data_IF_065138639642
#
_entry.id   IF_065138639642
#
_cell.length_a   1.000
_cell.length_b   1.000
_cell.length_c   1.000
_cell.angle_alpha   90.00
_cell.angle_beta   90.00
_cell.angle_gamma   90.00
#
_symmetry.space_group_name_H-M   'P 1'
#
loop_
_entity.id
_entity.type
_entity.pdbx_description
1 polymer ?
#
# COMPACT_ATOMS: atom_id res chain seq x y z
N UNK A 1 15.49 37.97 -34.27
CA UNK A 1 14.71 37.07 -35.22
C UNK A 1 14.31 35.79 -34.39
N UNK A 2 12.64 35.32 -34.44
CA UNK A 2 12.10 36.02 -35.74
C UNK A 2 10.72 35.21 -35.19
N UNK A 3 9.96 36.51 -35.39
CA UNK A 3 8.40 35.82 -35.46
C UNK A 3 8.02 35.35 -35.83
N UNK A 4 6.80 33.56 -34.72
CA UNK A 4 5.83 33.07 -35.57
C UNK A 4 4.38 33.49 -35.23
N UNK A 5 4.11 34.33 -35.61
CA UNK A 5 2.55 34.87 -35.74
C UNK A 5 2.04 33.58 -35.81
N UNK A 6 1.08 33.52 -34.26
CA UNK A 6 0.06 32.52 -33.89
C UNK A 6 -1.81 33.50 -34.57
N UNK A 7 -1.54 33.00 -35.65
CA UNK A 7 -2.89 32.89 -36.64
C UNK A 7 -3.97 32.65 -36.20
N UNK A 8 -4.78 33.56 -34.70
CA UNK A 8 -5.84 33.09 -33.83
C UNK A 8 -6.83 32.93 -35.12
N UNK A 9 -7.26 31.09 -34.74
CA UNK A 9 -8.20 30.26 -35.46
C UNK A 9 -9.51 30.80 -34.64
N UNK A 10 -10.69 31.23 -34.95
CA UNK A 10 -11.73 31.76 -34.68
C UNK A 10 -12.20 30.36 -33.61
N UNK A 11 -12.70 30.55 -32.76
CA UNK A 11 -13.06 29.39 -31.34
C UNK A 11 -14.64 29.78 -32.13
N UNK A 12 -14.97 29.13 -33.34
CA UNK A 12 -16.41 29.01 -33.75
C UNK A 12 -17.20 28.35 -32.55
N UNK A 13 -17.92 28.64 -31.45
CA UNK A 13 -18.74 28.08 -30.38
C UNK A 13 -19.80 27.44 -31.08
N UNK A 14 -20.08 26.14 -30.87
CA UNK A 14 -21.31 25.31 -31.71
C UNK A 14 -22.59 26.11 -31.53
N UNK A 15 -22.52 27.42 -30.84
CA UNK A 15 -23.87 28.17 -30.76
C UNK A 15 -23.82 29.60 -31.54
N UNK A 16 -22.56 29.89 -31.69
CA UNK A 16 -22.17 31.17 -32.79
C UNK A 16 -22.76 30.23 -33.90
N UNK A 17 -22.47 28.86 -34.60
CA UNK A 17 -22.79 28.71 -35.96
C UNK A 17 -24.09 28.50 -36.02
N UNK A 18 -24.88 28.29 -35.24
CA UNK A 18 -26.22 27.95 -34.88
C UNK A 18 -27.25 29.26 -34.63
N UNK A 19 -26.65 30.19 -34.02
CA UNK A 19 -26.84 31.52 -34.26
C UNK A 19 -26.72 32.29 -35.08
N UNK A 20 -25.69 31.85 -35.79
CA UNK A 20 -25.89 32.62 -37.85
C UNK A 20 -27.29 31.85 -38.38
N UNK A 21 -27.20 30.76 -38.31
CA UNK A 21 -28.42 30.15 -39.45
C UNK A 21 -29.62 29.97 -38.83
N UNK A 22 -29.72 30.72 -37.28
CA UNK A 22 -31.07 30.96 -36.73
C UNK A 22 -31.42 32.67 -37.14
N UNK A 23 -30.42 33.48 -37.25
CA UNK A 23 -30.85 34.68 -37.22
C UNK A 23 -30.27 35.47 -39.27
N UNK A 24 -30.42 33.92 -39.89
CA UNK A 24 -30.51 33.96 -41.45
C UNK A 24 -31.60 33.51 -41.73
N UNK A 25 -32.59 32.47 -40.81
CA UNK A 25 -33.45 32.33 -40.88
C UNK A 25 -35.15 33.14 -40.30
N UNK A 26 -35.24 33.61 -39.42
CA UNK A 26 -35.95 34.02 -38.78
C UNK A 26 -35.98 36.10 -39.15
N UNK A 27 -35.06 36.20 -40.19
CA UNK A 27 -35.06 37.83 -40.60
C UNK A 27 -36.20 37.68 -41.44
N UNK A 28 -37.04 36.99 -42.32
CA UNK A 28 -38.27 37.04 -42.74
C UNK A 28 -39.15 35.69 -42.61
N UNK A 29 -40.34 35.58 -42.02
CA UNK A 29 -41.42 34.81 -41.86
C UNK A 29 -42.92 35.34 -41.84
N UNK A 30 -43.92 35.42 -42.53
CA UNK A 30 -44.89 34.82 -42.74
C UNK A 30 -45.61 34.01 -43.42
N UNK A 31 -46.42 33.04 -43.02
CA UNK A 31 -47.04 31.99 -43.61
C UNK A 31 -46.57 30.97 -44.72
N UNK A 32 -46.32 30.27 -44.55
CA UNK A 32 -46.47 28.86 -45.92
C UNK A 32 -44.85 28.23 -45.90
N UNK A 33 -44.76 26.93 -44.79
CA UNK A 33 -43.62 26.18 -45.11
C UNK A 33 -43.23 26.04 -47.05
N UNK A 34 -44.42 26.10 -47.43
CA UNK A 34 -43.91 26.03 -48.89
C UNK A 34 -43.06 27.06 -49.75
N UNK A 35 -43.07 28.24 -49.14
CA UNK A 35 -42.87 29.37 -50.08
C UNK A 35 -41.45 29.62 -49.44
N UNK A 36 -41.16 29.11 -47.87
CA UNK A 36 -39.63 29.23 -47.03
C UNK A 36 -39.01 28.63 -48.48
N UNK A 37 -39.04 27.41 -48.68
CA UNK A 37 -38.32 26.25 -49.07
C UNK A 37 -37.65 26.70 -50.40
N UNK A 38 -38.61 27.59 -51.59
CA UNK A 38 -38.02 27.76 -53.00
C UNK A 38 -37.07 29.34 -52.92
N UNK A 39 -37.30 30.36 -51.26
CA UNK A 39 -36.81 32.03 -51.28
C UNK A 39 -35.29 31.27 -50.89
N UNK A 40 -35.40 30.24 -49.94
CA UNK A 40 -34.25 29.48 -49.18
C UNK A 40 -33.38 29.05 -50.60
N UNK A 41 -33.47 28.43 -51.36
CA UNK A 41 -32.99 28.07 -52.84
C UNK A 41 -32.34 28.78 -53.40
N UNK A 42 -32.74 29.89 -53.53
CA UNK A 42 -32.29 30.99 -54.63
C UNK A 42 -31.38 31.63 -53.86
N UNK A 43 -31.29 31.92 -52.21
CA UNK A 43 -30.17 32.71 -51.58
C UNK A 43 -28.90 31.85 -51.32
N UNK A 44 -28.49 30.55 -51.42
CA UNK A 44 -27.38 29.92 -51.08
C UNK A 44 -27.12 29.34 -52.25
N UNK A 45 -25.94 29.04 -52.25
CA UNK A 45 -25.41 28.26 -53.54
C UNK A 45 -25.35 26.71 -53.21
N UNK A 46 -25.31 25.86 -53.79
CA UNK A 46 -25.87 24.32 -53.78
C UNK A 46 -24.03 23.71 -52.86
N UNK A 47 -23.24 24.67 -53.63
CA UNK A 47 -21.99 24.67 -52.75
C UNK A 47 -21.58 25.18 -51.39
N UNK A 48 -22.49 26.12 -50.83
CA UNK A 48 -22.38 26.93 -49.71
C UNK A 48 -23.15 25.78 -48.57
N UNK A 49 -24.51 25.38 -49.08
CA UNK A 49 -25.06 24.48 -48.31
C UNK A 49 -24.65 23.36 -47.71
N UNK A 50 -23.66 22.80 -48.74
CA UNK A 50 -22.64 21.62 -48.41
C UNK A 50 -21.50 21.80 -47.83
N UNK A 51 -20.72 23.03 -47.84
CA UNK A 51 -19.87 23.63 -47.07
C UNK A 51 -20.29 23.56 -45.55
N UNK A 52 -21.60 23.98 -45.69
CA UNK A 52 -21.64 23.96 -44.25
C UNK A 52 -22.36 22.61 -43.31
N UNK A 53 -23.18 22.00 -44.04
CA UNK A 53 -23.10 20.47 -43.97
C UNK A 53 -21.84 19.77 -43.63
N UNK A 54 -21.12 19.89 -44.34
CA UNK A 54 -19.63 19.60 -44.28
C UNK A 54 -19.04 19.84 -42.62
N UNK A 55 -18.90 21.42 -42.75
CA UNK A 55 -18.29 21.80 -41.61
C UNK A 55 -19.27 21.55 -39.91
N UNK A 56 -20.89 21.15 -40.07
CA UNK A 56 -21.71 20.70 -39.30
C UNK A 56 -21.08 19.03 -38.45
N UNK A 57 -21.17 18.45 -40.01
CA UNK A 57 -20.47 16.93 -39.59
C UNK A 57 -18.90 17.03 -39.28
N UNK A 58 -18.20 18.18 -39.08
CA UNK A 58 -16.99 17.89 -38.57
C UNK A 58 -17.01 18.61 -37.04
N UNK A 59 -17.80 19.54 -36.51
CA UNK A 59 -18.43 19.86 -35.40
C UNK A 59 -18.88 18.48 -34.53
N UNK A 60 -19.85 17.91 -34.94
CA UNK A 60 -20.72 16.42 -34.38
C UNK A 60 -19.66 15.61 -34.14
N UNK A 61 -18.41 15.34 -34.92
CA UNK A 61 -17.58 14.30 -35.22
C UNK A 61 -16.83 14.80 -33.85
N UNK A 62 -15.77 16.21 -33.58
CA UNK A 62 -15.24 16.28 -32.72
C UNK A 62 -15.61 16.37 -31.07
N UNK A 63 -17.12 16.96 -31.25
CA UNK A 63 -17.89 16.92 -30.14
C UNK A 63 -18.00 15.83 -29.67
N UNK A 64 -17.79 14.33 -30.69
CA UNK A 64 -18.32 13.33 -29.46
C UNK A 64 -17.16 12.50 -29.44
N UNK A 65 -16.10 12.89 -29.81
CA UNK A 65 -14.75 12.51 -30.05
C UNK A 65 -14.24 13.07 -28.22
N UNK A 66 -15.01 14.58 -28.00
CA UNK A 66 -14.98 14.65 -26.56
C UNK A 66 -15.35 14.83 -25.55
N UNK A 67 -16.29 14.03 -25.69
CA UNK A 67 -17.54 13.76 -25.11
C UNK A 67 -16.97 12.31 -24.38
N UNK A 68 -16.57 11.44 -25.87
CA UNK A 68 -15.67 9.96 -24.74
C UNK A 68 -14.89 9.83 -24.42
N UNK A 69 -13.56 10.91 -24.57
CA UNK A 69 -12.88 11.31 -23.95
C UNK A 69 -12.60 11.65 -22.16
N UNK A 70 -13.06 13.04 -22.42
CA UNK A 70 -14.54 12.57 -21.10
C UNK A 70 -14.24 11.68 -20.37
N UNK A 71 -15.81 11.33 -21.18
CA UNK A 71 -16.42 10.02 -20.37
C UNK A 71 -14.99 8.58 -19.45
N UNK A 72 -14.09 8.91 -21.07
CA UNK A 72 -12.84 7.89 -20.84
C UNK A 72 -12.08 8.36 -19.52
N UNK A 73 -11.92 9.58 -19.24
CA UNK A 73 -10.65 10.36 -18.12
C UNK A 73 -11.53 10.00 -16.81
N UNK A 74 -13.00 10.36 -16.56
CA UNK A 74 -13.75 9.83 -15.81
C UNK A 74 -13.96 8.11 -15.55
N UNK A 75 -13.82 7.38 -15.80
CA UNK A 75 -13.44 5.91 -15.86
C UNK A 75 -12.55 5.75 -15.41
N UNK A 76 -11.56 6.33 -15.67
CA UNK A 76 -9.61 5.85 -15.67
C UNK A 76 -9.62 6.77 -14.28
N UNK A 77 -10.04 7.62 -13.88
CA UNK A 77 -9.92 7.90 -12.72
C UNK A 77 -10.71 6.63 -11.69
N UNK A 78 -11.99 6.68 -11.92
CA UNK A 78 -12.91 5.83 -10.82
C UNK A 78 -12.17 4.74 -10.51
N UNK A 79 -11.12 3.72 -11.74
CA UNK A 79 -10.76 2.66 -12.05
C UNK A 79 -9.69 2.71 -10.85
N UNK A 80 -9.17 4.01 -11.06
CA UNK A 80 -7.77 4.26 -10.19
C UNK A 80 -8.31 4.34 -8.44
N UNK A 81 -9.20 5.05 -8.56
CA UNK A 81 -9.72 5.11 -6.96
C UNK A 81 -10.64 3.51 -6.82
N UNK A 82 -10.71 2.66 -7.26
CA UNK A 82 -10.85 1.59 -7.23
C UNK A 82 -10.25 0.44 -6.63
N UNK A 83 -9.31 0.68 -7.73
CA UNK A 83 -7.52 -0.23 -7.18
C UNK A 83 -6.91 0.56 -6.79
N UNK A 84 -7.04 1.30 -5.83
CA UNK A 84 -6.88 1.89 -4.36
C UNK A 84 -7.13 1.85 -3.27
N UNK A 85 -8.43 1.39 -3.30
CA UNK A 85 -9.43 0.88 -1.77
C UNK A 85 -9.02 -0.54 -2.51
N UNK A 86 -8.93 -1.37 -3.67
CA UNK A 86 -8.97 -2.99 -3.12
C UNK A 86 -7.83 -3.25 -2.38
N UNK A 87 -6.52 -2.14 -3.22
CA UNK A 87 -5.46 -2.65 -2.39
C UNK A 87 -5.73 -2.38 -0.53
N UNK A 88 -5.97 -1.36 -0.18
CA UNK A 88 -6.45 -0.78 0.97
C UNK A 88 -7.09 -1.79 1.64
N UNK A 89 -8.03 -2.74 1.27
CA UNK A 89 -9.02 -3.44 2.05
C UNK A 89 -8.43 -5.02 1.66
N UNK A 90 -7.40 -5.65 0.79
CA UNK A 90 -6.69 -6.56 0.86
C UNK A 90 -5.10 -6.12 2.27
N UNK A 91 -4.99 -5.47 2.28
CA UNK A 91 -3.80 -4.79 2.76
C UNK A 91 -4.49 -4.98 4.72
N UNK A 92 -5.80 -4.69 4.69
CA UNK A 92 -6.49 -4.48 6.38
C UNK A 92 -6.99 -6.14 6.70
N UNK A 93 -7.16 -6.46 5.53
CA UNK A 93 -7.44 -8.26 5.69
C UNK A 93 -6.00 -9.18 5.48
N UNK A 94 -5.38 -8.84 4.82
CA UNK A 94 -4.27 -9.64 5.30
C UNK A 94 -3.62 -9.24 6.65
N UNK A 95 -3.44 -8.30 7.25
CA UNK A 95 -2.88 -7.44 8.87
C UNK A 95 -4.25 -8.48 9.50
N UNK A 96 -5.54 -8.21 9.47
CA UNK A 96 -6.16 -9.32 10.25
C UNK A 96 -6.25 -10.50 10.60
N UNK A 97 -5.48 -10.86 9.26
CA UNK A 97 -5.68 -12.61 9.10
C UNK A 97 -4.15 -13.28 9.89
N UNK A 98 -3.13 -12.12 9.58
CA UNK A 98 -1.74 -12.23 10.42
C UNK A 98 -1.86 -12.13 11.69
N UNK A 99 -2.47 -11.51 12.16
CA UNK A 99 -3.14 -10.72 13.49
C UNK A 99 -3.58 -12.29 14.31
N UNK A 100 -4.56 -12.83 13.57
CA UNK A 100 -5.22 -14.03 14.05
C UNK A 100 -4.12 -15.28 14.44
N UNK A 101 -3.21 -15.71 13.10
CA UNK A 101 -2.59 -16.47 13.26
C UNK A 101 -1.27 -16.13 14.28
N UNK A 102 -0.81 -15.28 14.37
CA UNK A 102 -0.33 -14.85 15.27
C UNK A 102 -0.50 -15.07 16.66
N UNK A 103 -1.72 -14.34 17.04
CA UNK A 103 -2.09 -14.60 18.49
C UNK A 103 -2.32 -15.41 18.72
N UNK A 104 -2.88 -16.99 17.66
CA UNK A 104 -3.03 -18.00 18.22
C UNK A 104 -1.52 -19.00 17.93
N UNK A 105 -0.21 -18.38 17.43
CA UNK A 105 1.15 -19.39 17.45
C UNK A 105 1.29 -18.88 19.12
N UNK A 106 1.49 -17.54 19.53
CA UNK A 106 1.41 -17.94 20.97
C UNK A 106 1.08 -15.97 21.88
N UNK A 107 0.37 -16.22 22.79
CA UNK A 107 -0.41 -15.54 23.94
C UNK A 107 0.45 -14.39 24.17
N UNK A 108 2.18 -15.13 24.01
CA UNK A 108 3.36 -14.09 24.60
C UNK A 108 3.31 -13.19 23.91
N UNK A 109 3.33 -11.66 24.90
CA UNK A 109 3.92 -10.44 24.04
C UNK A 109 5.28 -9.82 24.35
N UNK A 110 6.45 -10.38 24.06
CA UNK A 110 7.45 -10.11 24.23
C UNK A 110 7.79 -8.59 23.67
N UNK A 111 7.40 -7.82 22.43
CA UNK A 111 7.26 -6.57 22.22
C UNK A 111 6.86 -5.53 23.24
N UNK A 112 5.70 -6.13 23.62
CA UNK A 112 5.28 -5.28 24.92
C UNK A 112 6.57 -5.13 26.03
N UNK A 113 6.92 -6.51 26.29
CA UNK A 113 8.25 -6.07 27.86
C UNK A 113 9.21 -5.24 27.28
N UNK A 114 9.79 -5.96 25.77
CA UNK A 114 10.74 -5.01 25.44
C UNK A 114 10.39 -3.68 25.24
N UNK A 115 9.38 -2.92 24.83
CA UNK A 115 8.90 -1.63 25.28
C UNK A 115 8.81 -0.85 26.55
N UNK A 116 8.45 -1.73 27.36
CA UNK A 116 8.43 -1.40 28.93
C UNK A 116 9.39 -1.47 29.73
N UNK A 117 10.75 -2.48 29.07
CA UNK A 117 12.19 -2.40 29.73
C UNK A 117 12.48 -1.05 28.98
N UNK A 118 12.63 -0.77 27.96
CA UNK A 118 13.09 0.48 27.03
C UNK A 118 12.32 2.13 27.87
N UNK A 119 11.07 1.95 28.24
CA UNK A 119 10.70 2.90 29.09
C UNK A 119 10.95 3.35 30.46
N UNK A 120 11.57 1.86 31.11
CA UNK A 120 11.87 2.00 31.95
C UNK A 120 13.46 2.61 32.29
N UNK A 121 13.78 2.65 31.03
CA UNK A 121 15.66 2.78 31.05
C UNK A 121 15.97 4.07 31.10
N UNK A 122 17.17 4.72 32.07
CA UNK A 122 17.56 6.21 31.89
C UNK A 122 18.48 6.78 30.89
N UNK A 123 17.94 7.35 30.45
CA UNK A 123 18.87 8.02 29.49
C UNK A 123 20.36 8.20 29.52
N UNK A 124 20.74 7.57 28.41
CA UNK A 124 22.61 6.88 28.18
C UNK A 124 22.87 6.17 29.14
N UNK A 125 22.10 5.60 29.96
CA UNK A 125 22.64 4.14 30.27
C UNK A 125 22.66 2.78 29.43
N UNK A 126 23.85 2.12 29.62
CA UNK A 126 24.27 0.85 28.57
C UNK A 126 24.62 1.23 27.59
N UNK A 127 25.25 2.83 27.27
CA UNK A 127 25.72 3.01 25.80
C UNK A 127 27.29 2.54 25.69
N UNK A 128 28.04 2.28 26.92
CA UNK A 128 29.36 1.51 26.90
C UNK A 128 29.22 0.36 26.45
N UNK A 129 27.85 -0.61 26.73
CA UNK A 129 27.56 -1.96 26.16
C UNK A 129 28.01 -1.69 24.80
N UNK A 130 26.70 -1.23 24.33
CA UNK A 130 26.71 -1.22 22.71
C UNK A 130 28.04 -0.32 21.51
N UNK A 131 28.61 0.20 22.49
CA UNK A 131 29.73 0.36 21.43
C UNK A 131 31.18 -0.21 21.78
N UNK A 132 31.04 -1.30 22.67
CA UNK A 132 32.19 -2.35 22.85
C UNK A 132 32.73 -2.76 22.22
N UNK A 133 33.85 -3.50 21.68
CA UNK A 133 34.31 -4.06 20.38
C UNK A 133 33.90 -5.82 20.80
N UNK A 134 33.55 -5.78 21.73
CA UNK A 134 32.81 -7.72 21.75
C UNK A 134 31.42 -7.55 21.21
N UNK A 135 30.53 -6.48 21.38
CA UNK A 135 29.15 -6.32 21.22
C UNK A 135 29.43 -6.34 19.68
N UNK A 136 30.47 -4.89 19.13
CA UNK A 136 31.01 -4.89 17.56
C UNK A 136 31.11 -6.17 17.15
N UNK A 137 31.58 -6.97 17.54
CA UNK A 137 32.34 -8.04 16.86
C UNK A 137 31.64 -9.06 16.61
N UNK A 138 31.05 -9.42 18.02
CA UNK A 138 29.29 -10.33 17.59
C UNK A 138 28.49 -9.67 16.75
N UNK A 139 27.94 -8.36 16.39
CA UNK A 139 27.25 -8.39 15.47
C UNK A 139 27.57 -8.11 13.89
N UNK A 140 28.94 -8.13 13.67
CA UNK A 140 29.66 -8.60 12.53
C UNK A 140 30.03 -9.86 12.08
N UNK A 141 28.82 -10.91 12.88
CA UNK A 141 29.09 -11.98 12.61
C UNK A 141 30.32 -12.35 13.35
N UNK A 142 31.05 -12.13 13.31
CA UNK A 142 32.69 -12.56 13.42
C UNK A 142 32.58 -13.65 14.68
N UNK A 143 31.65 -13.57 15.48
CA UNK A 143 31.35 -14.55 16.88
C UNK A 143 29.90 -15.18 16.85
N UNK A 144 29.02 -16.20 16.85
CA UNK A 144 27.76 -16.35 17.07
C UNK A 144 26.95 -15.96 17.80
N UNK A 145 27.96 -16.05 19.03
CA UNK A 145 26.94 -16.10 20.52
C UNK A 145 27.58 -14.78 21.66
N UNK A 146 26.86 -14.26 21.77
CA UNK A 146 26.87 -12.86 22.51
C UNK A 146 26.93 -13.33 24.20
N UNK A 147 27.74 -14.16 24.77
CA UNK A 147 27.82 -14.32 26.26
C UNK A 147 28.04 -13.20 27.52
N UNK A 148 27.08 -12.30 28.18
CA UNK A 148 26.90 -11.39 29.36
C UNK A 148 27.00 -12.08 30.53
N UNK A 149 27.82 -12.84 31.02
CA UNK A 149 27.79 -13.12 32.58
C UNK A 149 27.49 -11.38 33.59
N UNK A 150 26.53 -11.85 34.81
CA UNK A 150 26.42 -10.93 35.80
C UNK A 150 25.86 -11.34 37.08
N UNK A 151 26.22 -10.45 37.94
CA UNK A 151 25.67 -10.78 39.55
C UNK A 151 23.97 -10.45 39.66
N UNK A 152 22.83 -11.17 39.95
CA UNK A 152 22.02 -10.70 40.26
C UNK A 152 21.43 -8.49 40.48
N UNK A 153 21.06 -7.99 39.87
CA UNK A 153 20.69 -6.76 39.98
C UNK A 153 21.63 -6.08 38.90
N UNK A 154 22.71 -6.14 38.08
CA UNK A 154 23.10 -5.73 37.54
C UNK A 154 23.22 -5.42 35.98
N UNK A 155 21.28 -5.15 36.21
CA UNK A 155 20.89 -4.53 34.72
C UNK A 155 20.91 -5.21 33.79
N UNK A 156 21.25 -6.81 33.57
CA UNK A 156 21.54 -7.14 32.34
C UNK A 156 20.29 -7.75 31.87
N UNK A 157 18.91 -7.47 32.62
CA UNK A 157 17.99 -7.73 30.66
C UNK A 157 17.40 -6.19 30.74
N UNK A 158 17.94 -5.14 31.14
CA UNK A 158 17.87 -3.68 30.88
C UNK A 158 19.34 -3.13 29.59
N UNK A 159 20.03 -4.02 29.92
CA UNK A 159 21.51 -4.14 28.71
C UNK A 159 20.88 -4.94 27.42
N UNK A 160 19.89 -6.20 27.47
CA UNK A 160 19.43 -6.68 26.71
C UNK A 160 18.31 -6.35 26.24
N UNK A 161 17.69 -5.61 26.66
CA UNK A 161 16.78 -4.56 26.09
C UNK A 161 17.27 -3.45 25.05
N UNK A 162 18.25 -2.44 25.40
CA UNK A 162 19.41 -2.12 24.85
C UNK A 162 19.93 -2.11 23.43
N UNK A 163 20.82 -3.78 23.98
CA UNK A 163 20.91 -4.49 22.40
C UNK A 163 19.83 -4.37 21.54
N UNK A 164 18.45 -5.29 21.43
CA UNK A 164 17.44 -5.32 21.01
C UNK A 164 17.21 -3.88 20.17
N UNK A 165 17.13 -2.90 20.84
CA UNK A 165 16.57 -1.25 20.45
C UNK A 165 17.67 -0.92 19.35
N UNK A 166 18.86 -1.28 20.06
CA UNK A 166 20.40 -0.60 18.91
C UNK A 166 20.28 -1.36 17.73
N UNK A 167 20.33 -3.39 17.58
CA UNK A 167 20.56 -3.81 16.30
C UNK A 167 18.79 -3.57 15.75
N UNK A 168 17.83 -3.17 16.00
CA UNK A 168 16.48 -2.46 15.62
C UNK A 168 16.71 -1.45 14.57
N UNK A 169 17.23 -0.77 14.88
CA UNK A 169 17.80 1.08 14.29
C UNK A 169 18.70 0.46 13.62
N UNK A 170 19.72 -0.50 14.12
CA UNK A 170 20.90 -0.46 12.85
C UNK A 170 20.37 -1.26 11.33
N UNK A 171 19.27 -2.43 11.63
CA UNK A 171 18.79 -3.19 10.43
C UNK A 171 17.42 -1.95 10.26
N UNK A 172 16.92 -1.26 10.64
CA UNK A 172 15.79 -0.67 9.96
C UNK A 172 15.64 -0.66 8.50
N UNK A 173 14.88 -1.28 8.01
CA UNK A 173 14.87 -1.41 6.16
C UNK A 173 15.79 -2.77 5.17
N UNK A 174 16.31 -3.21 6.19
CA UNK A 174 17.05 -4.77 5.50
C UNK A 174 16.30 -5.73 5.80
N UNK A 175 16.77 -6.61 4.93
CA UNK A 175 16.20 -8.14 5.01
C UNK A 175 16.56 -9.13 5.70
N UNK A 176 16.99 -8.35 7.42
CA UNK A 176 17.18 -8.89 8.59
C UNK A 176 15.89 -9.39 9.54
N UNK A 177 15.83 -10.73 10.08
CA UNK A 177 14.63 -10.87 10.82
C UNK A 177 14.99 -10.75 12.71
N UNK A 178 15.04 -9.68 13.55
CA UNK A 178 15.36 -9.36 14.66
C UNK A 178 13.98 -10.17 15.87
N UNK A 179 14.24 -11.41 16.56
CA UNK A 179 13.76 -12.01 17.36
C UNK A 179 14.23 -12.02 19.06
N UNK A 180 13.49 -11.99 20.05
CA UNK A 180 13.87 -12.08 21.12
C UNK A 180 12.71 -12.35 22.23
N UNK A 181 13.32 -12.73 22.96
CA UNK A 181 12.72 -13.38 24.41
C UNK A 181 13.49 -13.07 25.89
N UNK A 182 12.50 -12.85 26.53
CA UNK A 182 12.44 -12.39 28.11
C UNK A 182 12.44 -13.51 28.91
N UNK A 183 13.19 -14.64 29.55
CA UNK A 183 12.36 -15.94 30.21
C UNK A 183 12.64 -15.16 31.52
N UNK A 184 11.18 -16.13 32.18
CA UNK A 184 11.55 -15.40 33.90
C UNK A 184 11.30 -16.76 34.77
N UNK A 185 12.26 -17.06 35.53
CA UNK A 185 12.59 -17.86 36.56
C UNK A 185 11.09 -18.22 37.38
N UNK A 186 10.11 -17.58 37.56
CA UNK A 186 9.14 -17.64 38.09
C UNK A 186 7.89 -18.04 37.47
N UNK A 187 7.68 -18.46 35.66
CA UNK A 187 7.12 -19.10 34.85
C UNK A 187 7.59 -20.21 34.04
N UNK A 188 8.55 -20.55 35.11
CA UNK A 188 9.35 -21.95 34.12
C UNK A 188 8.47 -22.75 33.27
N UNK A 189 7.12 -23.39 34.12
CA UNK A 189 6.10 -23.87 34.03
C UNK A 189 5.86 -23.92 32.65
N UNK A 190 5.15 -22.37 32.49
CA UNK A 190 4.61 -22.05 31.17
C UNK A 190 5.62 -21.23 30.19
N UNK A 191 6.88 -22.19 30.57
CA UNK A 191 8.13 -21.29 29.22
C UNK A 191 8.42 -22.68 28.57
N UNK A 192 7.82 -23.31 27.90
CA UNK A 192 8.12 -24.40 26.77
C UNK A 192 9.14 -24.30 26.46
N UNK A 193 9.83 -25.07 25.51
CA UNK A 193 10.58 -24.89 24.32
C UNK A 193 9.98 -24.88 23.29
N UNK A 194 8.18 -25.34 22.97
CA UNK A 194 7.01 -25.17 22.27
C UNK A 194 7.09 -23.91 22.13
N UNK A 195 6.59 -23.43 23.00
CA UNK A 195 5.77 -21.79 23.36
C UNK A 195 7.03 -20.69 23.17
N UNK A 196 8.14 -20.85 23.69
CA UNK A 196 9.49 -19.89 23.31
C UNK A 196 9.80 -19.68 21.87
N UNK A 197 10.27 -21.06 20.91
CA UNK A 197 9.69 -21.19 19.39
C UNK A 197 8.39 -20.44 18.42
N UNK A 198 7.86 -20.78 19.38
CA UNK A 198 5.85 -20.08 19.08
C UNK A 198 6.08 -18.58 18.96
N UNK A 199 6.94 -18.17 19.76
CA UNK A 199 7.23 -16.89 20.31
C UNK A 199 8.16 -15.84 19.10
N UNK A 200 9.20 -16.49 18.98
CA UNK A 200 10.23 -16.28 18.20
C UNK A 200 9.33 -16.43 16.65
N UNK A 201 8.83 -17.36 16.31
CA UNK A 201 7.70 -17.53 14.67
C UNK A 201 7.28 -16.15 14.81
N UNK A 202 5.93 -16.03 16.03
CA UNK A 202 5.14 -14.64 16.10
C UNK A 202 5.50 -13.29 15.77
N UNK A 203 6.96 -13.00 16.55
CA UNK A 203 7.74 -12.35 16.14
C UNK A 203 8.19 -11.91 14.41
N UNK A 204 8.75 -13.10 13.79
CA UNK A 204 9.42 -12.75 12.18
C UNK A 204 8.42 -12.89 11.61
N UNK A 205 7.11 -13.30 12.07
CA UNK A 205 5.78 -13.58 11.04
C UNK A 205 5.30 -11.77 10.79
N UNK A 206 5.01 -11.43 12.13
CA UNK A 206 4.66 -9.97 12.76
C UNK A 206 5.53 -9.07 11.70
N UNK A 207 7.01 -9.27 11.69
CA UNK A 207 7.33 -8.04 10.82
C UNK A 207 7.28 -8.41 9.76
N UNK A 208 7.01 -9.14 9.06
CA UNK A 208 6.87 -9.63 8.24
C UNK A 208 6.16 -10.31 7.30
N UNK A 209 4.54 -10.02 7.24
CA UNK A 209 3.55 -11.03 7.38
C UNK A 209 3.33 -12.00 5.93
N UNK A 210 3.81 -11.09 4.61
CA UNK A 210 4.51 -12.19 3.20
C UNK A 210 5.02 -13.48 3.19
N UNK A 211 6.02 -13.47 4.99
CA UNK A 211 6.01 -14.60 4.72
C UNK A 211 5.25 -15.69 5.71
N UNK A 212 4.53 -15.50 6.13
CA UNK A 212 3.39 -16.09 7.13
C UNK A 212 2.58 -17.30 6.14
N UNK A 213 2.63 -17.55 4.92
CA UNK A 213 1.95 -18.65 4.46
C UNK A 213 2.25 -19.87 4.56
N UNK A 214 3.24 -20.08 5.44
CA UNK A 214 3.41 -21.60 6.25
C UNK A 214 2.74 -21.60 7.27
N UNK A 215 2.34 -20.95 8.27
CA UNK A 215 1.60 -20.73 9.00
C UNK A 215 0.22 -20.15 9.30
N UNK A 216 -0.44 -19.81 7.96
CA UNK A 216 -1.76 -19.74 7.75
C UNK A 216 -1.94 -21.26 7.20
N UNK A 217 -1.34 -22.20 6.73
CA UNK A 217 -1.82 -23.69 6.62
C UNK A 217 -1.66 -24.68 8.20
N UNK A 218 -0.73 -23.82 8.99
CA UNK A 218 -0.48 -24.75 9.94
C UNK A 218 -1.52 -24.35 10.83
N UNK A 219 -1.76 -22.99 11.06
CA UNK A 219 -3.12 -22.55 11.59
C UNK A 219 -4.45 -23.45 11.20
N UNK A 220 -4.58 -23.23 9.74
CA UNK A 220 -6.63 -24.21 9.78
C UNK A 220 -5.79 -25.68 10.15
N UNK A 221 -5.17 -26.44 9.98
CA UNK A 221 -4.77 -27.69 10.38
C UNK A 221 -5.36 -28.03 11.85
N UNK A 222 -4.91 -27.04 12.68
CA UNK A 222 -5.38 -26.87 13.87
C UNK A 222 -6.12 -25.97 14.51
N UNK A 223 -6.60 -25.38 13.92
CA UNK A 223 -8.21 -24.17 14.51
C UNK A 223 -9.01 -25.30 14.42
N UNK A 224 -9.11 -26.50 13.32
CA UNK A 224 -10.39 -27.12 13.12
C UNK A 224 -10.23 -27.79 14.16
N UNK A 225 -9.44 -28.32 14.71
CA UNK A 225 -9.29 -29.53 15.77
C UNK A 225 -8.68 -29.07 17.45
N UNK A 226 -8.87 -27.87 17.38
CA UNK A 226 -8.41 -27.06 18.58
C UNK A 226 -7.55 -27.41 19.38
N UNK A 227 -6.32 -28.04 18.95
CA UNK A 227 -4.78 -28.61 19.24
C UNK A 227 -3.84 -27.70 18.84
N UNK A 228 -3.00 -27.72 19.89
CA UNK A 228 -1.66 -26.75 19.80
C UNK A 228 -0.74 -27.72 18.82
N UNK A 229 0.44 -27.03 17.93
CA UNK A 229 0.82 -27.33 17.31
C UNK A 229 2.44 -27.77 17.89
N UNK A 230 2.67 -29.16 17.66
CA UNK A 230 4.09 -29.78 17.95
C UNK A 230 4.88 -29.37 17.73
N UNK A 231 6.04 -29.49 18.54
CA UNK A 231 7.35 -28.75 18.50
C UNK A 231 7.91 -28.85 17.56
N UNK A 232 8.06 -29.95 16.61
CA UNK A 232 8.57 -30.46 14.74
C UNK A 232 7.88 -29.78 13.81
N UNK A 233 6.28 -29.26 14.04
CA UNK A 233 5.74 -28.08 13.31
C UNK A 233 6.05 -27.09 13.08
N UNK A 234 6.15 -26.63 14.72
CA UNK A 234 6.96 -25.38 14.76
C UNK A 234 8.19 -24.63 14.49
N UNK A 235 9.36 -25.97 14.64
CA UNK A 235 10.05 -25.93 13.99
C UNK A 235 10.52 -25.95 12.69
N UNK A 236 9.48 -26.66 11.86
CA UNK A 236 9.12 -27.09 10.67
C UNK A 236 9.33 -25.33 10.03
N UNK A 237 8.06 -24.71 10.84
CA UNK A 237 7.72 -23.54 10.52
C UNK A 237 8.54 -22.58 10.37
N UNK A 238 9.18 -22.71 11.24
CA UNK A 238 10.06 -21.50 11.73
C UNK A 238 11.22 -21.50 10.75
N UNK A 239 11.66 -22.88 10.70
CA UNK A 239 12.81 -22.78 9.11
C UNK A 239 12.19 -22.18 7.96
N UNK A 240 10.91 -22.44 7.57
CA UNK A 240 10.69 -21.90 6.53
C UNK A 240 10.55 -20.76 6.60
N UNK A 241 10.11 -20.05 7.42
CA UNK A 241 10.17 -18.46 7.55
C UNK A 241 11.61 -18.01 7.57
N UNK A 242 12.69 -18.39 8.07
CA UNK A 242 14.09 -18.06 8.25
C UNK A 242 14.51 -18.38 6.79
N UNK A 243 14.52 -19.15 5.85
CA UNK A 243 14.56 -19.00 4.69
C UNK A 243 14.20 -18.11 3.52
N UNK A 244 13.18 -17.40 4.17
CA UNK A 244 12.32 -16.27 2.97
C UNK A 244 13.43 -14.88 3.74
N UNK A 245 13.98 -14.93 4.69
CA UNK A 245 14.99 -13.45 5.04
C UNK A 245 16.47 -13.79 4.26
#
# INVERSE_FOLDING_TARGET
>A
MSGVSVSHSPSLSPKSALEQLQSKLTSTAPSGLKKISSALTWKFSKEEVANMLTRIERLKSLTQIALDFKLSQALKNDTTVITSMVRLLQESQDSQQCRIITDWLSSTDFSAQQSDFIARRQKGTGLWFVVSPEFTNWLQGTKQNLFCPGIPGAGKTTIAAIAVDHIWKAFQGDNVGIAYIYCNYKRRETQTATGLLAAILKQLVQERPLYGEPDATLHKRHADRRTPPSLDEIRTALNSVINNY
#
